data_IF_299298923128
#
_entry.id   IF_299298923128
#
_cell.length_a   1.000
_cell.length_b   1.000
_cell.length_c   1.000
_cell.angle_alpha   90.00
_cell.angle_beta   90.00
_cell.angle_gamma   90.00
#
_symmetry.space_group_name_H-M   'P 1'
#
loop_
_entity.id
_entity.type
_entity.pdbx_description
1 polymer ?
#
# COMPACT_ATOMS: atom_id res chain seq x y z
N UNK A 1 -11.40 13.39 42.72
CA UNK A 1 -10.32 13.86 42.98
C UNK A 1 -9.04 14.14 42.21
N UNK A 2 -8.01 15.15 41.61
CA UNK A 2 -7.27 15.00 41.12
C UNK A 2 -6.24 14.27 41.94
N UNK A 3 -5.60 12.88 41.06
CA UNK A 3 -4.17 12.36 41.72
C UNK A 3 -2.93 13.92 41.21
N UNK A 4 -2.22 13.78 41.99
CA UNK A 4 -1.04 14.49 42.05
C UNK A 4 -0.25 13.45 40.92
N UNK A 5 0.00 14.30 39.65
CA UNK A 5 1.11 14.02 38.47
C UNK A 5 2.07 14.46 39.67
N UNK A 6 3.08 12.87 40.04
CA UNK A 6 4.39 13.33 39.94
C UNK A 6 5.70 12.83 38.51
N UNK A 7 5.91 13.93 38.32
CA UNK A 7 6.87 13.13 37.28
C UNK A 7 8.64 13.32 37.63
N UNK A 8 9.32 11.94 37.81
CA UNK A 8 10.54 11.50 38.18
C UNK A 8 10.68 11.86 36.92
N UNK A 9 11.70 12.92 37.25
CA UNK A 9 13.17 12.52 35.80
C UNK A 9 14.45 11.91 37.00
N UNK A 10 14.74 11.02 36.25
CA UNK A 10 15.95 10.24 36.57
C UNK A 10 16.96 10.93 35.50
N UNK A 11 18.55 10.87 35.89
CA UNK A 11 19.12 11.52 34.93
C UNK A 11 19.75 10.62 34.56
N UNK A 12 19.70 10.35 33.58
CA UNK A 12 20.68 8.60 32.73
C UNK A 12 22.08 9.12 32.57
N UNK A 13 23.15 8.21 32.50
CA UNK A 13 24.58 8.46 32.08
C UNK A 13 24.31 8.85 30.38
N UNK A 14 25.58 9.54 30.24
CA UNK A 14 26.17 9.92 28.91
C UNK A 14 25.77 8.48 27.67
N UNK A 15 25.90 7.63 27.96
CA UNK A 15 25.66 6.23 27.23
C UNK A 15 24.38 4.91 27.80
N UNK A 16 23.46 5.78 28.73
CA UNK A 16 22.60 4.97 29.01
C UNK A 16 21.24 5.06 27.81
N UNK A 17 20.56 3.90 27.65
CA UNK A 17 19.49 4.13 26.96
C UNK A 17 18.23 4.88 28.26
N UNK A 18 17.69 5.98 27.08
CA UNK A 18 16.75 6.43 27.83
C UNK A 18 15.31 5.81 28.01
N UNK A 19 14.52 5.84 29.10
CA UNK A 19 13.20 4.91 28.52
C UNK A 19 12.01 5.91 29.41
N UNK A 20 10.45 5.92 29.13
CA UNK A 20 9.79 6.25 29.97
C UNK A 20 8.54 5.48 30.86
N UNK A 21 8.25 5.64 32.15
CA UNK A 21 7.61 4.96 32.51
C UNK A 21 6.23 5.59 32.86
N UNK A 22 4.94 5.59 32.65
CA UNK A 22 3.58 5.60 33.43
C UNK A 22 2.81 4.90 34.26
N UNK A 23 2.78 5.38 34.93
CA UNK A 23 1.53 4.65 35.96
C UNK A 23 0.75 5.29 36.60
N UNK A 24 -0.31 4.53 36.77
CA UNK A 24 -1.39 5.11 37.67
C UNK A 24 -1.78 4.27 38.45
N UNK A 25 -2.79 4.96 39.84
CA UNK A 25 -2.93 3.91 41.36
C UNK A 25 -4.66 4.34 41.65
N UNK A 26 -5.01 3.07 41.55
CA UNK A 26 -6.70 3.37 41.93
C UNK A 26 -6.87 2.37 43.23
N UNK A 27 -7.91 2.77 44.05
CA UNK A 27 -8.08 2.06 44.82
C UNK A 27 -9.88 1.95 44.46
N UNK A 28 -10.22 0.29 44.13
CA UNK A 28 -11.63 -0.21 43.86
C UNK A 28 -12.10 -0.88 45.17
N UNK A 29 -13.25 -0.08 45.29
CA UNK A 29 -14.63 -0.72 46.10
C UNK A 29 -15.12 -1.91 45.55
N UNK A 30 -15.91 -3.14 46.35
CA UNK A 30 -16.78 -4.46 45.74
C UNK A 30 -17.47 -4.16 44.98
N UNK A 31 -17.48 -4.19 44.11
CA UNK A 31 -18.21 -3.84 42.60
C UNK A 31 -17.63 -2.57 41.95
N UNK A 32 -16.80 -1.73 42.13
CA UNK A 32 -16.16 -0.74 41.77
C UNK A 32 -15.65 -1.02 40.13
N UNK A 33 -16.11 -0.36 39.13
CA UNK A 33 -15.04 -0.37 38.16
C UNK A 33 -14.92 1.12 37.51
N UNK A 34 -13.94 1.20 36.89
CA UNK A 34 -12.99 2.64 36.20
C UNK A 34 -12.29 1.71 34.84
N UNK A 35 -12.29 2.75 34.26
CA UNK A 35 -11.97 2.73 32.75
C UNK A 35 -11.08 3.84 32.48
N UNK A 36 -9.47 3.85 32.06
CA UNK A 36 -9.15 4.91 32.04
C UNK A 36 -8.07 4.80 30.65
N UNK A 37 -8.09 4.90 29.82
CA UNK A 37 -7.42 5.17 28.42
C UNK A 37 -5.97 5.82 28.59
N UNK A 38 -5.16 4.55 27.99
CA UNK A 38 -3.77 4.95 27.39
C UNK A 38 -3.84 5.02 25.92
N UNK A 39 -2.23 5.83 25.43
CA UNK A 39 -2.44 6.29 24.08
C UNK A 39 -0.83 6.40 24.28
N UNK A 40 -0.56 5.24 23.11
CA UNK A 40 0.89 5.46 22.44
C UNK A 40 0.69 6.46 21.03
N UNK A 41 1.74 6.97 21.15
CA UNK A 41 2.16 7.53 19.78
C UNK A 41 3.19 8.01 19.31
N UNK A 42 4.02 7.98 18.28
CA UNK A 42 5.45 8.16 17.57
C UNK A 42 4.83 9.36 16.29
N UNK A 43 5.75 10.10 16.23
CA UNK A 43 5.92 11.21 15.41
C UNK A 43 7.38 11.04 14.72
N UNK A 44 7.18 10.63 13.57
CA UNK A 44 8.08 9.87 12.82
C UNK A 44 7.94 10.41 11.31
N UNK A 45 7.91 11.46 11.20
CA UNK A 45 7.33 12.57 9.69
C UNK A 45 7.98 11.97 8.33
N UNK A 46 8.70 11.40 8.35
CA UNK A 46 9.67 10.57 6.94
C UNK A 46 9.86 9.05 6.65
N UNK A 47 9.67 9.07 5.73
CA UNK A 47 10.18 7.74 4.90
C UNK A 47 11.38 8.01 4.53
N UNK A 48 12.39 7.21 4.91
CA UNK A 48 13.83 7.84 4.17
C UNK A 48 14.07 5.88 3.34
N UNK A 49 13.59 6.28 1.94
CA UNK A 49 14.03 4.41 1.46
C UNK A 49 15.77 4.58 0.77
N UNK A 50 16.31 5.75 0.40
CA UNK A 50 17.45 5.87 0.01
C UNK A 50 18.05 7.06 1.10
N UNK A 51 19.06 6.82 1.62
CA UNK A 51 20.02 7.60 2.30
C UNK A 51 20.00 9.25 1.63
N UNK A 52 19.06 10.00 2.70
CA UNK A 52 18.90 11.32 2.40
C UNK A 52 17.38 11.65 1.59
N UNK A 53 16.84 10.73 0.87
CA UNK A 53 15.41 10.93 0.07
C UNK A 53 14.50 10.50 1.22
N UNK A 54 14.11 11.88 1.60
CA UNK A 54 12.63 11.74 2.89
C UNK A 54 11.68 11.87 1.94
N UNK A 55 10.57 10.80 1.87
CA UNK A 55 9.31 10.97 1.49
C UNK A 55 8.01 11.39 2.79
N UNK A 56 7.34 12.56 2.62
CA UNK A 56 6.64 12.78 3.85
C UNK A 56 5.67 12.32 3.98
N UNK A 57 5.25 11.22 5.70
CA UNK A 57 4.25 10.51 5.71
C UNK A 57 2.75 11.48 5.83
N UNK A 58 1.83 10.61 5.27
CA UNK A 58 0.64 11.84 5.01
C UNK A 58 0.16 12.07 6.61
N UNK A 59 0.03 12.04 7.45
CA UNK A 59 -0.20 12.18 8.77
C UNK A 59 0.36 13.60 9.13
N UNK A 60 1.49 14.30 8.63
CA UNK A 60 2.00 15.30 8.91
C UNK A 60 1.18 16.40 8.38
N UNK A 61 0.56 16.21 7.41
CA UNK A 61 -0.51 16.81 6.81
C UNK A 61 -1.83 17.59 8.09
N UNK A 62 -1.61 17.08 8.92
CA UNK A 62 -2.97 17.29 10.58
C UNK A 62 -1.59 18.11 11.52
N UNK A 63 -0.98 17.43 11.51
CA UNK A 63 0.28 17.37 12.73
C UNK A 63 1.73 18.56 12.75
N UNK A 64 2.16 18.39 11.16
CA UNK A 64 3.31 18.57 10.56
C UNK A 64 4.61 18.27 10.73
N UNK A 65 5.18 18.50 10.10
CA UNK A 65 6.51 17.56 10.12
C UNK A 65 8.20 17.71 11.18
N UNK A 66 8.08 18.84 11.85
CA UNK A 66 9.42 19.12 12.80
C UNK A 66 9.68 17.83 13.77
N UNK A 67 8.94 16.43 13.39
CA UNK A 67 9.27 15.76 14.42
C UNK A 67 9.01 15.70 16.22
N UNK A 68 7.73 16.77 16.90
CA UNK A 68 8.13 17.47 18.18
C UNK A 68 6.48 17.42 17.93
N UNK A 69 5.89 16.45 17.49
CA UNK A 69 4.07 16.51 17.50
C UNK A 69 3.59 15.54 18.18
N UNK A 70 4.61 14.50 18.90
CA UNK A 70 4.26 13.18 19.24
C UNK A 70 2.69 13.12 20.54
N UNK A 71 3.25 14.55 21.46
CA UNK A 71 1.98 14.52 22.68
C UNK A 71 1.18 15.30 22.16
N UNK A 72 0.79 16.26 20.65
CA UNK A 72 0.01 16.48 19.89
C UNK A 72 -1.45 15.89 19.66
N UNK A 73 -0.64 14.76 19.29
CA UNK A 73 -1.29 13.01 18.24
C UNK A 73 -1.45 12.73 19.24
N UNK A 74 -0.84 12.42 20.57
CA UNK A 74 -1.41 11.52 21.17
C UNK A 74 -3.08 12.25 22.64
N UNK A 75 -2.99 13.68 22.60
CA UNK A 75 -3.94 14.34 23.15
C UNK A 75 -5.44 14.44 22.25
N UNK A 76 -4.58 14.56 20.87
CA UNK A 76 -5.88 13.94 20.23
C UNK A 76 -6.32 12.72 20.06
N UNK A 77 -6.05 11.61 20.38
CA UNK A 77 -6.50 10.44 20.67
C UNK A 77 -7.06 10.19 21.88
N UNK A 78 -6.68 11.05 22.98
CA UNK A 78 -7.20 11.39 24.08
C UNK A 78 -8.69 12.05 23.90
N UNK A 79 -8.63 12.41 23.73
CA UNK A 79 -9.68 13.41 23.07
C UNK A 79 -10.63 12.84 22.08
N UNK A 80 -10.51 12.20 21.19
CA UNK A 80 -11.52 11.99 20.38
C UNK A 80 -11.66 9.84 20.30
N UNK A 81 -11.15 9.28 21.52
CA UNK A 81 -11.07 7.93 21.22
C UNK A 81 -12.50 7.37 20.76
N UNK A 82 -13.40 8.26 22.15
CA UNK A 82 -15.00 7.51 22.31
C UNK A 82 -15.69 7.67 20.56
N UNK A 83 -15.18 8.70 19.85
CA UNK A 83 -15.51 9.27 18.53
C UNK A 83 -15.32 8.23 17.58
N UNK A 84 -13.79 7.55 17.61
CA UNK A 84 -13.10 6.95 16.86
C UNK A 84 -13.51 5.53 17.55
N UNK A 85 -14.32 4.65 18.37
CA UNK A 85 -14.67 3.79 18.98
C UNK A 85 -16.01 3.69 18.09
N UNK A 86 -16.97 4.59 18.22
CA UNK A 86 -18.33 4.73 17.75
C UNK A 86 -18.07 4.23 16.36
N UNK A 87 -17.28 4.99 15.44
CA UNK A 87 -16.90 4.85 14.23
C UNK A 87 -16.70 3.40 13.44
N UNK A 88 -15.96 2.63 14.30
CA UNK A 88 -15.43 1.54 14.19
C UNK A 88 -16.22 0.35 14.34
N UNK A 89 -17.20 0.51 14.97
CA UNK A 89 -18.43 -0.02 15.11
C UNK A 89 -19.16 0.38 14.42
N UNK A 90 -19.89 1.60 14.46
CA UNK A 90 -20.66 1.68 13.00
C UNK A 90 -20.26 1.11 11.70
N UNK A 91 -19.00 1.04 11.41
CA UNK A 91 -18.55 0.46 9.67
C UNK A 91 -18.80 -0.99 10.31
N UNK A 92 -18.49 -1.34 11.11
CA UNK A 92 -18.28 -2.99 11.34
C UNK A 92 -19.91 -3.54 11.43
N UNK A 93 -20.81 -2.83 12.16
CA UNK A 93 -22.28 -3.27 12.60
C UNK A 93 -22.48 -4.15 11.76
N UNK A 94 -22.95 -3.59 10.35
CA UNK A 94 -23.47 -4.80 9.19
C UNK A 94 -23.11 -6.18 8.87
N UNK A 95 -21.62 -6.34 9.15
CA UNK A 95 -21.15 -7.42 9.21
C UNK A 95 -20.92 -8.19 10.20
N UNK A 96 -20.76 -7.56 11.63
CA UNK A 96 -21.33 -8.08 12.90
C UNK A 96 -22.32 -9.12 13.27
N UNK A 97 -23.72 -8.05 13.12
CA UNK A 97 -24.92 -8.47 13.14
C UNK A 97 -25.32 -9.22 12.13
N UNK A 98 -24.78 -9.56 11.10
CA UNK A 98 -25.26 -10.58 10.08
C UNK A 98 -25.35 -12.13 10.49
N UNK A 99 -26.10 -12.47 10.85
CA UNK A 99 -26.62 -13.69 10.99
C UNK A 99 -26.00 -15.32 10.38
N UNK A 100 -26.14 -14.53 8.66
CA UNK A 100 -25.86 -15.27 7.47
C UNK A 100 -24.49 -15.62 7.67
N UNK A 101 -23.80 -14.81 8.00
CA UNK A 101 -21.78 -14.98 7.99
C UNK A 101 -21.92 -16.41 9.25
N UNK A 102 -21.04 -16.74 9.07
CA UNK A 102 -20.16 -17.51 10.02
C UNK A 102 -19.04 -16.78 11.13
N UNK A 103 -18.82 -16.83 12.45
CA UNK A 103 -17.76 -15.88 13.01
C UNK A 103 -16.68 -16.03 12.32
N UNK A 104 -16.13 -17.25 12.03
CA UNK A 104 -14.88 -17.46 11.34
C UNK A 104 -14.31 -16.66 10.74
N UNK A 105 -15.65 -16.09 9.56
CA UNK A 105 -15.36 -15.61 8.33
C UNK A 105 -15.98 -13.92 8.47
N UNK A 106 -16.05 -13.57 9.54
CA UNK A 106 -15.95 -12.37 9.82
C UNK A 106 -15.04 -11.96 10.21
N UNK A 107 -14.36 -12.77 11.46
CA UNK A 107 -12.95 -12.56 12.03
C UNK A 107 -12.12 -12.54 10.62
N UNK A 108 -11.69 -13.61 10.10
CA UNK A 108 -10.78 -13.57 8.84
C UNK A 108 -11.52 -12.05 8.00
N UNK A 109 -12.45 -11.67 7.95
CA UNK A 109 -12.81 -10.25 7.05
C UNK A 109 -11.98 -8.95 7.22
N UNK A 110 -11.92 -9.02 8.71
CA UNK A 110 -11.86 -7.73 9.50
C UNK A 110 -9.93 -8.03 9.51
N UNK A 111 -9.76 -8.97 9.90
CA UNK A 111 -8.17 -9.32 10.40
C UNK A 111 -7.08 -8.93 9.40
N UNK A 112 -7.68 -9.68 8.30
CA UNK A 112 -7.02 -9.85 6.93
C UNK A 112 -6.98 -7.91 6.73
N UNK A 113 -6.94 -7.13 7.50
CA UNK A 113 -7.25 -5.95 7.04
C UNK A 113 -5.85 -5.29 7.65
N UNK A 114 -4.80 -5.80 8.39
CA UNK A 114 -4.50 -5.85 9.24
C UNK A 114 -2.84 -5.26 7.92
N UNK A 115 -2.42 -6.06 6.99
CA UNK A 115 -1.73 -5.11 5.83
C UNK A 115 -1.85 -3.80 5.21
N UNK A 116 -2.67 -3.38 5.76
CA UNK A 116 -2.87 -2.00 5.08
C UNK A 116 -2.20 -1.17 6.28
N UNK A 117 -2.12 -1.25 7.65
CA UNK A 117 -2.07 -0.74 8.43
C UNK A 117 -0.19 -1.12 8.64
N UNK A 118 0.33 -2.63 8.29
CA UNK A 118 1.39 -3.34 8.60
C UNK A 118 2.22 -2.52 7.80
N UNK A 119 1.99 -2.38 6.32
CA UNK A 119 2.88 -2.11 5.05
C UNK A 119 2.52 -1.18 4.34
N UNK A 120 1.54 -0.26 4.58
CA UNK A 120 1.13 0.58 3.79
C UNK A 120 2.82 2.01 3.95
N UNK A 121 2.45 2.89 2.84
CA UNK A 121 3.08 3.72 2.61
C UNK A 121 2.34 4.85 1.83
N UNK A 122 2.18 6.59 2.71
CA UNK A 122 1.22 7.48 1.94
C UNK A 122 1.98 8.66 1.98
N UNK A 123 2.22 9.35 1.03
CA UNK A 123 3.22 10.43 0.47
C UNK A 123 2.28 11.63 0.94
N UNK A 124 2.33 12.59 1.42
CA UNK A 124 1.88 13.47 1.90
C UNK A 124 1.65 14.78 0.71
N UNK A 125 2.98 14.69 -0.37
CA UNK A 125 3.13 15.43 -1.21
C UNK A 125 2.39 15.08 -2.83
N UNK A 126 2.54 13.69 -2.88
CA UNK A 126 1.71 13.78 -4.07
C UNK A 126 0.57 12.57 -3.83
N UNK A 127 0.03 12.71 -2.24
CA UNK A 127 -0.92 12.20 -2.01
C UNK A 127 -1.48 10.69 -2.68
N UNK A 128 -0.32 9.54 -2.86
CA UNK A 128 -0.05 8.46 -3.17
C UNK A 128 0.21 7.48 -2.47
N UNK A 129 -0.89 6.33 -2.17
CA UNK A 129 -0.97 5.54 -1.17
C UNK A 129 -0.61 4.13 -1.59
N UNK A 130 -0.04 3.15 -1.15
CA UNK A 130 0.40 1.81 -1.83
C UNK A 130 0.79 0.86 -0.94
N UNK A 131 1.07 -0.02 -0.45
CA UNK A 131 0.67 -1.61 0.06
C UNK A 131 1.98 -2.36 -0.17
N UNK A 132 2.43 -3.10 0.67
CA UNK A 132 3.46 -4.44 0.11
C UNK A 132 2.69 -5.61 -0.21
N UNK A 133 2.65 -6.25 -1.17
CA UNK A 133 2.91 -7.28 -1.66
C UNK A 133 2.55 -8.67 -0.57
N UNK A 134 4.19 -8.33 0.30
CA UNK A 134 4.27 -9.17 1.54
C UNK A 134 5.58 -8.86 1.93
N UNK A 135 5.95 -9.34 2.90
CA UNK A 135 7.05 -9.18 3.85
C UNK A 135 7.84 -9.68 3.48
N UNK A 136 8.15 -11.08 2.69
CA UNK A 136 9.47 -11.62 1.70
C UNK A 136 9.12 -10.80 0.35
N UNK A 137 8.14 -10.64 0.12
CA UNK A 137 8.14 -9.40 -1.59
C UNK A 137 8.31 -8.64 -1.14
N UNK A 138 9.27 -7.48 -0.92
CA UNK A 138 8.91 -6.25 -0.49
C UNK A 138 9.01 -5.39 -1.93
N UNK A 139 7.34 -5.50 -2.54
CA UNK A 139 7.34 -5.05 -3.75
C UNK A 139 6.18 -4.16 -3.49
N UNK A 140 5.79 -3.00 -3.71
CA UNK A 140 4.16 -1.66 -3.51
C UNK A 140 3.79 -1.85 -5.17
N UNK A 141 2.48 -2.24 -4.58
CA UNK A 141 1.37 -2.15 -5.17
C UNK A 141 1.79 -3.13 -6.25
N UNK A 142 1.69 -4.59 -6.28
CA UNK A 142 1.88 -5.21 -7.17
C UNK A 142 0.62 -5.77 -8.13
N UNK A 143 0.83 -5.16 -9.14
CA UNK A 143 -0.94 -5.26 -9.95
C UNK A 143 -1.30 -6.32 -10.16
N UNK A 144 -0.84 -7.18 -10.36
CA UNK A 144 -1.52 -8.71 -10.88
C UNK A 144 -1.82 -9.01 -9.80
N UNK A 145 -1.14 -8.94 -8.68
CA UNK A 145 -1.88 -9.71 -7.37
C UNK A 145 -3.30 -8.52 -6.71
N UNK A 146 -2.52 -7.02 -6.94
CA UNK A 146 -3.94 -6.17 -6.22
C UNK A 146 -4.96 -6.16 -7.71
N UNK A 147 -4.90 -6.50 -8.71
CA UNK A 147 -5.90 -7.21 -9.08
C UNK A 147 -7.34 -7.79 -8.60
N UNK A 148 -6.93 -9.05 -8.02
CA UNK A 148 -7.50 -9.72 -7.14
C UNK A 148 -7.75 -8.73 -5.73
N UNK A 149 -6.49 -8.71 -4.54
CA UNK A 149 -7.15 -8.18 -3.52
C UNK A 149 -7.62 -6.81 -3.67
N UNK A 150 -7.21 -5.86 -4.44
CA UNK A 150 -7.62 -4.36 -4.18
C UNK A 150 -9.15 -4.03 -3.55
N UNK A 151 -10.12 -4.71 -3.87
CA UNK A 151 -11.31 -4.75 -3.28
C UNK A 151 -11.68 -3.94 -2.00
N UNK A 152 -10.51 -4.18 -0.96
CA UNK A 152 -10.37 -4.08 0.31
C UNK A 152 -10.22 -2.38 0.52
N UNK A 153 -9.29 -1.35 -0.63
CA UNK A 153 -8.98 -0.12 -0.85
C UNK A 153 -10.20 0.36 -1.62
N UNK A 154 -10.71 -0.63 -3.09
CA UNK A 154 -11.66 0.32 -3.30
C UNK A 154 -13.50 0.67 -2.91
N UNK A 155 -13.77 -0.52 -1.62
CA UNK A 155 -14.62 -0.86 -0.27
C UNK A 155 -14.80 0.40 -0.27
N UNK A 156 -13.74 0.33 0.88
CA UNK A 156 -13.27 0.98 2.38
C UNK A 156 -12.61 2.75 2.18
N UNK A 157 -12.12 2.34 0.72
CA UNK A 157 -11.45 4.68 0.10
C UNK A 157 -10.59 3.99 -0.96
N UNK A 158 -11.93 4.16 -1.55
CA UNK A 158 -11.86 4.69 -3.14
C UNK A 158 -11.41 5.26 -3.63
N UNK A 159 -11.11 6.41 -3.33
CA UNK A 159 -10.35 7.70 -3.40
C UNK A 159 -8.97 6.99 -3.78
N UNK A 160 -8.76 6.03 -3.15
CA UNK A 160 -7.06 5.55 -3.36
C UNK A 160 -6.95 4.67 -4.35
N UNK A 161 -7.62 3.91 -4.19
CA UNK A 161 -7.77 2.98 -5.33
C UNK A 161 -7.87 3.51 -6.65
N UNK A 162 -8.68 5.01 -6.73
CA UNK A 162 -8.22 5.05 -7.88
C UNK A 162 -7.25 5.95 -8.25
N UNK A 163 -7.01 7.03 -7.36
CA UNK A 163 -5.31 7.00 -7.27
C UNK A 163 -4.24 6.54 -7.99
N UNK A 164 -4.42 5.06 -7.40
CA UNK A 164 -3.59 4.23 -7.86
C UNK A 164 -3.82 3.71 -8.68
N UNK A 165 -4.76 3.44 -9.63
CA UNK A 165 -5.39 3.26 -10.94
C UNK A 165 -4.89 4.81 -11.93
N UNK A 166 -5.04 6.02 -11.60
CA UNK A 166 -4.36 6.99 -12.38
C UNK A 166 -2.75 6.80 -12.49
N UNK A 167 -2.38 6.46 -11.15
CA UNK A 167 -0.79 6.24 -11.11
C UNK A 167 -0.45 5.47 -12.64
N UNK A 168 -1.01 4.00 -12.54
CA UNK A 168 -0.57 3.21 -13.66
C UNK A 168 -0.92 3.50 -14.46
N UNK A 169 -2.01 4.12 -15.43
CA UNK A 169 -2.25 5.05 -16.01
C UNK A 169 -1.38 5.61 -16.75
N UNK A 170 -0.28 6.31 -16.12
CA UNK A 170 0.35 7.71 -16.43
C UNK A 170 1.45 6.65 -16.59
N UNK A 171 1.69 5.67 -16.28
CA UNK A 171 3.48 4.31 -15.78
C UNK A 171 3.09 3.46 -17.28
N UNK A 172 2.08 3.47 -18.13
CA UNK A 172 2.55 2.93 -19.06
C UNK A 172 2.76 3.94 -20.40
N UNK A 173 3.08 5.09 -20.21
CA UNK A 173 3.47 6.05 -21.39
C UNK A 173 4.98 6.08 -20.91
N UNK A 174 5.69 5.81 -19.38
CA UNK A 174 6.86 5.43 -19.41
C UNK A 174 8.02 5.03 -19.88
N UNK A 175 9.00 4.67 -19.82
CA UNK A 175 9.94 3.82 -20.26
C UNK A 175 11.64 4.27 -19.25
N UNK A 176 11.91 2.93 -18.76
CA UNK A 176 13.13 2.97 -17.99
C UNK A 176 14.17 2.23 -18.86
N UNK A 177 15.28 2.77 -20.08
CA UNK A 177 15.72 1.87 -20.57
C UNK A 177 16.75 1.38 -19.40
N UNK A 178 17.01 1.86 -18.59
CA UNK A 178 18.14 0.54 -17.53
C UNK A 178 17.98 -0.60 -17.25
N UNK A 179 19.28 -1.09 -17.66
CA UNK A 179 19.49 -2.37 -17.53
C UNK A 179 19.60 -3.29 -16.58
N UNK A 180 18.59 -4.32 -16.34
CA UNK A 180 18.63 -5.48 -15.32
C UNK A 180 18.91 -6.14 -15.68
N UNK A 181 19.61 -7.16 -14.44
CA UNK A 181 19.46 -8.78 -14.68
C UNK A 181 18.68 -9.31 -14.38
N UNK A 182 17.91 -10.08 -14.24
CA UNK A 182 16.12 -10.84 -13.78
C UNK A 182 17.38 -11.90 -13.40
N UNK A 183 17.06 -12.53 -11.99
CA UNK A 183 17.94 -13.35 -11.13
C UNK A 183 17.39 -14.70 -11.79
N UNK A 184 16.20 -14.41 -12.19
CA UNK A 184 15.68 -16.27 -12.61
C UNK A 184 16.43 -17.05 -13.25
N UNK A 185 17.47 -16.32 -14.34
CA UNK A 185 17.97 -17.28 -15.53
C UNK A 185 19.71 -17.30 -14.91
N UNK A 186 19.90 -16.22 -14.14
CA UNK A 186 20.90 -16.96 -13.21
C UNK A 186 21.57 -18.32 -12.32
N UNK A 187 19.98 -18.06 -11.15
CA UNK A 187 19.62 -19.11 -10.73
C UNK A 187 18.92 -20.48 -10.96
N UNK A 188 18.35 -20.57 -11.80
CA UNK A 188 17.81 -21.62 -13.24
C UNK A 188 18.43 -21.25 -14.55
N UNK A 189 19.66 -21.36 -15.30
CA UNK A 189 20.20 -20.75 -16.07
C UNK A 189 19.54 -22.28 -16.82
N UNK A 190 19.22 -23.73 -16.45
CA UNK A 190 18.83 -24.63 -17.47
C UNK A 190 17.55 -24.44 -17.90
N UNK A 191 16.89 -23.91 -16.79
CA UNK A 191 15.34 -23.66 -17.30
C UNK A 191 14.75 -23.11 -17.80
N UNK A 192 15.42 -21.90 -18.47
CA UNK A 192 15.60 -20.55 -19.33
C UNK A 192 15.20 -21.37 -20.84
N UNK A 193 14.57 -21.67 -22.02
CA UNK A 193 14.73 -21.60 -23.67
C UNK A 193 16.22 -20.54 -24.09
N UNK A 194 16.84 -21.19 -24.71
CA UNK A 194 17.71 -19.97 -25.63
C UNK A 194 17.17 -19.20 -26.18
N UNK A 195 16.54 -19.18 -26.75
CA UNK A 195 15.28 -18.49 -27.66
C UNK A 195 14.81 -17.16 -26.68
N UNK A 196 14.86 -17.67 -25.48
CA UNK A 196 14.03 -16.50 -24.24
C UNK A 196 15.02 -15.84 -23.67
N UNK A 197 16.51 -16.28 -23.79
CA UNK A 197 17.58 -15.83 -22.77
C UNK A 197 18.01 -14.29 -22.64
N UNK A 198 17.30 -13.60 -24.04
CA UNK A 198 17.04 -12.40 -24.09
C UNK A 198 16.09 -11.96 -23.35
N UNK A 199 15.20 -12.39 -22.57
CA UNK A 199 14.06 -11.64 -21.34
C UNK A 199 15.39 -11.04 -20.17
N UNK A 200 15.83 -12.23 -20.16
CA UNK A 200 16.68 -11.40 -18.90
C UNK A 200 17.95 -10.85 -18.34
N UNK A 201 17.91 -10.41 -19.49
CA UNK A 201 18.55 -8.98 -19.18
C UNK A 201 18.30 -8.31 -20.65
N UNK A 202 17.52 -6.99 -19.59
CA UNK A 202 16.67 -5.98 -20.92
C UNK A 202 16.44 -4.59 -19.74
N UNK A 203 15.89 -3.95 -20.50
CA UNK A 203 15.15 -2.43 -19.42
C UNK A 203 14.43 -2.74 -18.76
N UNK A 204 14.50 -2.04 -18.06
CA UNK A 204 13.48 -1.59 -16.65
C UNK A 204 12.20 -1.89 -16.83
N UNK A 205 12.03 -1.11 -17.66
CA UNK A 205 10.09 -0.48 -17.77
C UNK A 205 10.13 -0.19 -19.59
N UNK A 206 9.18 -1.03 -20.11
CA UNK A 206 8.73 -1.01 -21.18
C UNK A 206 7.90 0.16 -21.27
N UNK A 207 7.64 1.32 -22.78
CA UNK A 207 6.47 1.21 -22.90
C UNK A 207 5.34 0.42 -23.57
N UNK A 208 4.02 1.23 -23.15
CA UNK A 208 2.72 0.30 -23.24
C UNK A 208 2.57 -1.02 -22.35
N UNK A 209 4.13 -1.58 -21.69
CA UNK A 209 3.68 -2.71 -20.86
C UNK A 209 3.55 -1.74 -19.08
N UNK A 210 2.26 -2.62 -18.43
CA UNK A 210 1.48 -2.12 -16.87
C UNK A 210 3.15 -2.63 -16.21
N UNK A 211 3.24 -2.22 -15.37
CA UNK A 211 4.33 -2.25 -14.70
C UNK A 211 3.82 -3.29 -13.44
N UNK A 212 4.64 -4.32 -13.06
CA UNK A 212 4.54 -5.27 -11.85
C UNK A 212 4.12 -4.50 -10.89
N UNK A 213 4.86 -4.01 -10.38
CA UNK A 213 5.06 -2.68 -9.17
C UNK A 213 5.20 -1.77 -9.08
N UNK A 214 5.18 -0.95 -8.48
CA UNK A 214 5.17 0.70 -8.10
C UNK A 214 6.40 0.91 -7.38
N UNK A 215 7.50 -0.16 -7.01
CA UNK A 215 8.82 -0.09 -6.48
C UNK A 215 8.85 -0.71 -5.35
N UNK A 216 9.80 -0.39 -4.19
CA UNK A 216 10.19 -1.31 -3.23
C UNK A 216 11.13 -0.12 -2.16
N UNK A 217 10.94 -0.66 -0.81
CA UNK A 217 11.47 -0.22 -0.26
C UNK A 217 12.94 0.12 0.01
N UNK A 218 13.39 -0.79 -1.09
CA UNK A 218 14.89 -1.18 -1.31
C UNK A 218 15.36 0.01 -2.24
N UNK A 219 14.62 0.50 -3.07
CA UNK A 219 14.81 1.67 -3.49
C UNK A 219 13.82 3.23 -3.98
N UNK A 220 13.41 3.65 -4.57
CA UNK A 220 12.35 5.07 -4.86
C UNK A 220 10.88 4.53 -5.09
N UNK A 221 10.07 4.20 -3.83
CA UNK A 221 8.70 3.80 -4.73
C UNK A 221 8.10 5.25 -5.43
N UNK A 222 7.16 4.65 -6.36
CA UNK A 222 6.61 5.66 -7.60
C UNK A 222 7.62 6.54 -8.39
N UNK A 223 8.75 5.89 -8.24
CA UNK A 223 10.07 6.99 -9.34
C UNK A 223 10.68 5.55 -10.10
N UNK A 224 11.27 4.67 -9.27
CA UNK A 224 11.81 3.14 -10.11
C UNK A 224 10.99 2.00 -9.99
N UNK A 225 10.05 2.48 -11.02
CA UNK A 225 8.69 0.81 -11.08
C UNK A 225 9.88 -0.11 -11.56
N UNK A 226 8.98 -1.67 -11.44
CA UNK A 226 9.49 -2.98 -11.30
C UNK A 226 10.82 -3.12 -10.81
N UNK A 227 10.66 -2.96 -9.38
CA UNK A 227 11.54 -3.42 -8.83
C UNK A 227 11.67 -5.18 -8.06
N UNK A 228 10.26 -5.86 -8.79
CA UNK A 228 10.94 -7.11 -8.49
C UNK A 228 12.00 -7.42 -9.78
N UNK A 229 12.61 -8.36 -9.66
CA UNK A 229 13.78 -8.81 -10.64
C UNK A 229 13.79 -10.03 -10.44
N UNK A 230 13.31 -10.93 -10.00
CA UNK A 230 13.12 -12.47 -10.24
C UNK A 230 12.10 -12.74 -11.31
N UNK A 231 11.58 -12.24 -12.57
CA UNK A 231 11.39 -12.23 -13.73
C UNK A 231 11.59 -10.71 -14.20
N UNK A 232 11.45 -11.00 -15.63
CA UNK A 232 10.93 -9.99 -16.80
C UNK A 232 9.08 -9.84 -17.16
N UNK A 233 8.76 -8.74 -15.94
CA UNK A 233 7.36 -8.68 -15.94
C UNK A 233 6.85 -7.92 -17.17
N UNK A 234 7.98 -6.97 -18.21
CA UNK A 234 7.93 -6.67 -19.29
C UNK A 234 7.38 -7.22 -20.30
N UNK A 235 7.08 -8.98 -20.21
CA UNK A 235 6.77 -10.05 -21.29
C UNK A 235 5.41 -10.88 -20.29
N UNK A 236 5.39 -10.53 -18.96
CA UNK A 236 3.88 -11.04 -18.44
C UNK A 236 2.81 -10.82 -19.61
N UNK A 237 1.83 -11.75 -20.12
CA UNK A 237 0.67 -11.56 -20.80
C UNK A 237 -1.03 -11.54 -20.23
N UNK A 238 -0.15 -11.50 -18.74
CA UNK A 238 -1.51 -10.52 -17.21
C UNK A 238 -1.93 -9.49 -17.43
N UNK A 239 -0.50 -8.46 -16.79
CA UNK A 239 -1.23 -7.49 -16.22
C UNK A 239 -1.45 -6.39 -17.44
N UNK A 240 -1.49 -6.22 -18.89
CA UNK A 240 -1.90 -5.46 -19.55
C UNK A 240 -3.34 -6.29 -19.52
N UNK A 241 -4.02 -7.20 -19.80
CA UNK A 241 -5.45 -7.19 -20.08
C UNK A 241 -5.79 -7.33 -18.43
N UNK A 242 -5.20 -7.52 -17.08
CA UNK A 242 -5.72 -7.21 -15.94
C UNK A 242 -5.82 -5.80 -16.01
N UNK A 243 -5.49 -5.04 -16.80
CA UNK A 243 -5.96 -3.60 -16.00
C UNK A 243 -6.91 -2.75 -16.53
N UNK A 244 -7.61 -2.98 -17.73
CA UNK A 244 -8.87 -2.19 -18.07
C UNK A 244 -9.99 -2.77 -17.79
N UNK A 245 -9.71 -4.61 -16.90
CA UNK A 245 -10.72 -5.17 -15.93
C UNK A 245 -10.66 -4.51 -14.61
N UNK A 246 -9.43 -3.95 -14.17
CA UNK A 246 -9.60 -3.40 -12.67
C UNK A 246 -9.98 -1.79 -12.81
N UNK A 247 -9.83 -1.22 -13.88
CA UNK A 247 -10.10 0.35 -14.22
C UNK A 247 -11.26 0.20 -14.13
N UNK A 248 -12.28 -0.79 -15.06
CA UNK A 248 -14.03 -0.70 -15.40
C UNK A 248 -14.51 -0.79 -14.25
N UNK A 249 -13.89 -2.11 -13.83
CA UNK A 249 -14.48 -2.44 -12.00
C UNK A 249 -14.58 -0.73 -11.31
N UNK A 250 -13.44 -1.09 -11.11
CA UNK A 250 -13.64 0.87 -10.01
C UNK A 250 -14.67 1.61 -10.76
N UNK A 251 -14.38 1.88 -12.05
CA UNK A 251 -15.28 2.99 -12.55
C UNK A 251 -16.68 2.83 -12.24
N UNK A 252 -17.46 1.69 -12.76
CA UNK A 252 -18.75 1.44 -12.21
C UNK A 252 -19.03 0.91 -10.53
N UNK A 253 -17.61 0.45 -9.54
CA UNK A 253 -17.93 0.24 -8.24
C UNK A 253 -18.57 1.91 -7.89
N UNK A 254 -17.43 3.14 -8.26
CA UNK A 254 -17.55 4.64 -7.70
C UNK A 254 -18.77 5.21 -8.49
N UNK A 255 -19.80 4.34 -9.04
CA UNK A 255 -20.94 5.15 -9.50
C UNK A 255 -21.35 5.84 -10.80
N UNK A 256 -20.07 4.88 -11.56
CA UNK A 256 -20.14 5.35 -12.72
C UNK A 256 -20.27 6.98 -14.00
N UNK A 257 -19.20 8.04 -12.62
CA UNK A 257 -19.57 9.36 -13.06
C UNK A 257 -18.19 9.98 -13.26
N UNK A 258 -17.70 9.33 -13.05
CA UNK A 258 -16.12 10.14 -13.36
C UNK A 258 -15.51 9.58 -14.39
N UNK A 259 -16.23 10.49 -15.50
CA UNK A 259 -15.53 10.43 -17.12
C UNK A 259 -14.52 10.35 -17.20
N UNK A 260 -13.87 11.38 -16.39
CA UNK A 260 -12.20 11.74 -16.47
C UNK A 260 -11.20 10.85 -16.61
N UNK A 261 -11.76 9.65 -15.27
CA UNK A 261 -10.88 8.78 -14.94
C UNK A 261 -11.42 7.39 -16.03
N UNK A 262 -13.04 7.59 -16.52
CA UNK A 262 -12.29 6.30 -17.45
C UNK A 262 -12.48 7.09 -18.82
N UNK A 263 -12.19 7.62 -19.42
CA UNK A 263 -11.45 8.48 -20.67
C UNK A 263 -10.25 8.29 -20.77
N UNK A 264 -9.37 8.79 -19.60
CA UNK A 264 -7.66 7.99 -19.30
C UNK A 264 -7.70 6.62 -19.04
N UNK A 265 -8.34 6.09 -18.12
CA UNK A 265 -7.86 4.68 -18.59
C UNK A 265 -8.28 3.77 -19.57
N UNK A 266 -9.48 4.36 -20.36
CA UNK A 266 -9.84 3.51 -21.49
C UNK A 266 -8.61 4.36 -22.73
N UNK A 267 -8.34 4.74 -23.11
CA UNK A 267 -7.19 5.36 -23.65
C UNK A 267 -5.57 4.43 -23.48
N UNK A 268 -5.63 4.03 -22.21
CA UNK A 268 -4.36 3.82 -21.61
C UNK A 268 -4.78 2.07 -21.98
N UNK A 269 -6.06 1.51 -21.48
CA UNK A 269 -5.88 0.32 -21.71
C UNK A 269 -6.07 -0.24 -23.40
N UNK A 270 -6.19 0.47 -24.24
CA UNK A 270 -6.09 0.95 -25.80
C UNK A 270 -4.10 0.54 -25.77
N UNK A 271 -3.92 1.04 -25.73
CA UNK A 271 -2.18 1.13 -25.13
C UNK A 271 -2.17 0.06 -24.93
N UNK A 272 -2.38 -0.46 -23.73
CA UNK A 272 -1.71 -1.39 -23.82
C UNK A 272 -1.82 -3.11 -24.34
N UNK A 273 -3.47 -2.93 -24.48
CA UNK A 273 -3.47 -4.12 -25.21
C UNK A 273 -2.99 -4.29 -26.41
N UNK A 274 -2.76 -3.19 -27.26
CA UNK A 274 -2.13 -2.96 -28.57
C UNK A 274 -0.65 -3.33 -28.39
N UNK A 275 0.01 -3.02 -27.69
CA UNK A 275 1.47 -3.16 -27.47
C UNK A 275 1.49 -4.88 -27.09
N UNK A 276 0.48 -5.12 -26.04
CA UNK A 276 0.13 -6.78 -25.84
C UNK A 276 0.16 -7.39 -27.07
N UNK A 277 -0.64 -7.27 -27.85
CA UNK A 277 -0.84 -7.56 -28.99
C UNK A 277 0.45 -7.92 -29.96
N UNK A 278 0.71 -6.56 -30.46
CA UNK A 278 1.79 -6.58 -31.37
C UNK A 278 3.03 -7.26 -31.38
N UNK A 279 3.26 -7.16 -29.83
CA UNK A 279 4.61 -7.71 -29.32
C UNK A 279 4.71 -9.91 -29.10
N UNK A 280 3.28 -9.87 -28.75
CA UNK A 280 3.13 -11.44 -28.01
C UNK A 280 1.89 -12.23 -28.78
N UNK A 281 1.22 -11.60 -29.61
CA UNK A 281 0.28 -12.18 -29.83
C UNK A 281 0.23 -13.03 -31.10
N UNK A 282 -0.56 -14.18 -31.39
CA UNK A 282 -0.37 -14.86 -32.87
C UNK A 282 -1.36 -13.73 -33.83
N UNK A 283 -1.08 -13.71 -35.00
CA UNK A 283 -1.64 -12.51 -35.84
C UNK A 283 -2.89 -12.67 -36.45
N UNK A 284 -2.94 -14.20 -36.31
CA UNK A 284 -4.87 -14.79 -36.42
C UNK A 284 -5.63 -14.71 -35.53
N UNK A 285 -5.07 -15.01 -34.45
CA UNK A 285 -6.44 -15.39 -33.42
C UNK A 285 -6.14 -14.41 -32.07
N UNK A 286 -5.29 -13.56 -32.26
CA UNK A 286 -4.81 -12.24 -31.53
C UNK A 286 -4.55 -12.85 -30.09
N UNK A 287 -4.42 -14.42 -30.09
CA UNK A 287 -3.89 -14.91 -28.92
C UNK A 287 -2.79 -14.90 -28.08
N UNK A 288 -2.38 -14.50 -27.21
CA UNK A 288 -0.47 -14.74 -26.67
C UNK A 288 -0.32 -15.40 -26.88
N UNK A 289 0.69 -15.89 -27.47
CA UNK A 289 1.85 -16.86 -27.86
C UNK A 289 2.52 -17.37 -26.42
N UNK A 290 2.23 -18.73 -26.37
CA UNK A 290 3.17 -19.45 -24.94
C UNK A 290 4.42 -19.55 -25.45
#
# INVERSE_FOLDING_TARGET
MTAPSQILKIQAGDDEALAGAISVKFTLGPKEHLEFPVVVAWDLPFYEFEKGVKYRKKYTEFFGAEADNAFAIAREALDKYQEWERAIDDWQEGIVQNSSLPDWFKQTLFNELYVLVETSIWDAFTNLHTYLESVDYLMYGTFDVDAYSSWHLLKLWPELELNNMRFFAKAVDWEDPTYKAYSYAVVMPNEVPEDKMHYYWNTNKVYGMIPHDIGSPRSRPWIILNAFDWQNANVWKDLNPKFPLRAYRDFLFTGSKDLGFLRRTFKTSVIALDTLEERFADPESHIPLI
#
